data_IF_052114535086
#
_entry.id   IF_052114535086
#
_cell.length_a   1.000
_cell.length_b   1.000
_cell.length_c   1.000
_cell.angle_alpha   90.00
_cell.angle_beta   90.00
_cell.angle_gamma   90.00
#
_symmetry.space_group_name_H-M   'P 1'
#
loop_
_entity.id
_entity.type
_entity.pdbx_description
1 polymer ?
#
# COMPACT_ATOMS: atom_id res chain seq x y z
N UNK A 1 14.34 24.02 4.76
CA UNK A 1 13.95 23.27 5.52
C UNK A 1 14.14 23.47 6.55
N UNK A 2 12.55 23.35 6.80
CA UNK A 2 12.03 24.23 8.07
C UNK A 2 12.42 23.30 10.03
N UNK A 3 12.96 21.81 8.93
CA UNK A 3 13.13 21.49 10.93
C UNK A 3 15.07 20.63 10.38
N UNK A 4 15.41 21.77 9.92
CA UNK A 4 17.28 21.32 9.93
C UNK A 4 17.69 20.69 11.25
N UNK A 5 17.46 20.22 12.09
CA UNK A 5 17.96 19.34 13.57
C UNK A 5 17.09 18.32 13.62
N UNK A 6 16.68 17.81 12.53
CA UNK A 6 15.61 16.38 12.11
C UNK A 6 14.60 16.64 12.84
N UNK A 7 13.59 15.06 12.44
CA UNK A 7 11.66 15.05 12.64
C UNK A 7 11.80 13.53 12.66
N UNK A 8 10.19 13.81 13.71
CA UNK A 8 10.05 12.17 13.29
C UNK A 8 8.91 11.75 11.80
N UNK A 9 9.19 10.86 11.23
CA UNK A 9 8.49 10.54 10.25
C UNK A 9 7.34 9.46 10.63
N UNK A 10 5.85 9.55 10.03
CA UNK A 10 5.16 8.33 11.09
C UNK A 10 4.36 7.90 9.53
N UNK A 11 4.34 6.81 9.43
CA UNK A 11 3.59 6.08 8.96
C UNK A 11 2.16 5.58 9.80
N UNK A 12 1.04 6.13 9.67
CA UNK A 12 -0.07 5.74 10.63
C UNK A 12 -1.15 5.27 10.06
N UNK A 13 -1.22 3.66 9.96
CA UNK A 13 -1.94 2.80 9.09
C UNK A 13 -3.26 2.92 10.37
N UNK A 14 -4.46 2.28 9.55
CA UNK A 14 -5.31 1.98 10.28
C UNK A 14 -5.60 1.33 11.69
N UNK A 15 -4.07 -0.04 11.46
CA UNK A 15 -4.09 -1.02 12.81
C UNK A 15 -2.77 -0.44 13.07
N UNK A 16 -1.83 -0.68 12.33
CA UNK A 16 -0.42 -0.20 13.01
C UNK A 16 0.23 0.94 12.55
N UNK A 17 1.19 1.35 13.41
CA UNK A 17 1.71 2.62 13.15
C UNK A 17 3.41 2.87 13.18
N UNK A 18 3.86 2.99 12.54
CA UNK A 18 5.58 2.80 12.64
C UNK A 18 6.19 4.31 12.46
N UNK A 19 7.36 4.40 13.33
CA UNK A 19 8.08 6.01 13.51
C UNK A 19 9.08 5.74 13.44
N UNK A 20 9.87 6.89 12.45
CA UNK A 20 11.56 6.93 12.48
C UNK A 20 12.03 8.35 12.75
N UNK A 21 13.16 8.26 13.63
CA UNK A 21 13.59 9.37 13.70
C UNK A 21 14.59 9.85 12.54
N UNK A 22 14.53 11.08 11.89
CA UNK A 22 15.35 11.31 11.39
C UNK A 22 16.25 12.08 11.38
N UNK A 23 17.77 12.05 11.62
CA UNK A 23 18.46 13.58 11.76
C UNK A 23 18.57 14.22 11.18
N UNK A 24 19.60 15.30 11.47
CA UNK A 24 20.15 16.69 10.89
C UNK A 24 20.40 16.32 9.28
N UNK A 25 21.17 14.73 8.78
CA UNK A 25 22.36 14.63 7.88
C UNK A 25 21.13 13.94 7.06
N UNK A 26 19.37 13.43 7.48
CA UNK A 26 18.48 12.83 6.99
C UNK A 26 18.31 11.64 6.94
N UNK A 27 19.22 10.78 7.75
CA UNK A 27 19.40 9.57 8.07
C UNK A 27 18.50 9.11 9.36
N UNK A 28 18.31 7.61 9.06
CA UNK A 28 17.51 7.05 10.02
C UNK A 28 18.43 6.81 11.13
N UNK A 29 17.86 7.26 12.43
CA UNK A 29 18.83 7.64 13.94
C UNK A 29 18.06 6.38 14.74
N UNK A 30 16.51 6.27 14.51
CA UNK A 30 15.98 4.89 15.34
C UNK A 30 14.54 5.38 14.77
N UNK A 31 13.69 3.80 15.78
CA UNK A 31 12.71 3.50 15.00
C UNK A 31 11.59 2.75 15.74
N UNK A 32 10.56 2.65 15.85
CA UNK A 32 9.62 1.40 16.38
C UNK A 32 8.55 1.39 15.16
N UNK A 33 7.86 -0.03 15.96
CA UNK A 33 6.79 -0.29 15.13
C UNK A 33 6.05 -0.92 16.68
N UNK A 34 4.32 -0.54 16.23
CA UNK A 34 3.58 -0.85 17.42
C UNK A 34 1.89 -1.10 16.67
N UNK A 35 1.16 -2.08 17.57
CA UNK A 35 -0.33 -2.61 16.61
C UNK A 35 -1.07 -0.85 16.95
N UNK A 36 -0.76 0.62 17.51
CA UNK A 36 -1.51 1.65 17.58
C UNK A 36 -1.79 2.30 16.58
N UNK A 37 -2.87 1.95 15.79
CA UNK A 37 -3.36 2.96 14.48
C UNK A 37 -4.09 3.58 14.93
N UNK A 38 -4.68 4.22 13.74
CA UNK A 38 -5.90 5.04 14.59
C UNK A 38 -6.80 4.68 14.50
N UNK A 39 -7.52 3.72 14.31
CA UNK A 39 -8.61 3.06 15.13
C UNK A 39 -8.07 2.54 16.37
N UNK A 40 -7.49 2.74 16.98
CA UNK A 40 -6.86 2.36 18.47
C UNK A 40 -6.93 3.67 19.35
N UNK A 41 -6.73 4.65 18.86
CA UNK A 41 -6.65 6.36 19.38
C UNK A 41 -7.84 6.70 19.45
N UNK A 42 -8.63 6.76 21.36
CA UNK A 42 -9.60 7.26 21.25
C UNK A 42 -10.05 8.74 21.03
N UNK A 43 -11.25 9.81 20.93
CA UNK A 43 -11.51 10.65 20.61
C UNK A 43 -10.66 11.48 21.06
N UNK A 44 -9.99 12.35 20.70
CA UNK A 44 -9.11 13.73 21.20
C UNK A 44 -8.21 13.01 21.80
N UNK A 45 -7.54 11.93 21.56
CA UNK A 45 -5.96 10.79 22.30
C UNK A 45 -4.68 10.91 21.36
N UNK A 46 -5.54 12.31 20.35
CA UNK A 46 -3.64 12.18 19.67
C UNK A 46 -3.03 13.31 19.88
N UNK A 47 -3.36 13.72 20.51
CA UNK A 47 -2.87 14.76 21.56
C UNK A 47 -1.13 13.27 22.26
N UNK A 48 -2.10 12.80 23.51
CA UNK A 48 -1.01 11.82 24.10
C UNK A 48 -0.32 10.98 22.96
N UNK A 49 -0.97 10.32 21.70
CA UNK A 49 -0.52 9.30 20.75
C UNK A 49 0.72 10.21 20.49
N UNK A 50 1.05 11.54 20.07
CA UNK A 50 2.12 12.33 19.81
C UNK A 50 3.34 12.29 20.53
N UNK A 51 2.63 12.69 22.04
CA UNK A 51 3.69 12.80 23.21
C UNK A 51 4.20 11.24 23.63
N UNK A 52 3.74 10.24 23.03
CA UNK A 52 4.19 9.19 23.95
C UNK A 52 5.44 8.30 22.59
N UNK A 53 4.94 8.89 20.99
CA UNK A 53 5.81 8.76 19.77
C UNK A 53 7.04 10.06 20.32
N UNK A 54 7.14 11.04 20.66
CA UNK A 54 8.12 11.50 21.11
C UNK A 54 9.14 11.26 22.48
N UNK A 55 8.56 10.65 23.28
CA UNK A 55 9.14 9.89 24.72
C UNK A 55 9.85 8.90 24.44
N UNK A 56 9.71 7.89 23.04
CA UNK A 56 10.47 6.88 22.80
C UNK A 56 11.51 7.76 21.88
N UNK A 57 11.51 8.19 20.87
CA UNK A 57 12.24 8.69 19.70
C UNK A 57 12.64 10.53 19.65
N UNK A 58 12.23 11.01 21.02
CA UNK A 58 12.79 12.46 21.36
C UNK A 58 12.09 13.48 21.08
N UNK A 59 11.72 14.67 21.90
CA UNK A 59 10.93 15.91 21.25
C UNK A 59 11.66 16.43 20.07
N UNK A 60 11.13 15.99 18.97
CA UNK A 60 10.98 16.42 16.98
C UNK A 60 9.54 16.73 16.72
N UNK A 61 9.88 17.32 15.68
CA UNK A 61 8.96 17.88 14.73
C UNK A 61 8.45 16.74 14.61
N UNK A 62 7.41 16.27 13.65
CA UNK A 62 6.33 15.26 12.94
C UNK A 62 6.10 15.89 11.89
N UNK A 63 6.33 14.84 10.97
CA UNK A 63 5.32 14.25 9.87
C UNK A 63 5.01 13.07 9.10
N UNK A 64 3.31 13.20 9.42
CA UNK A 64 2.48 12.16 9.61
C UNK A 64 2.17 11.69 8.18
N UNK A 65 1.93 10.85 7.90
CA UNK A 65 1.60 9.95 6.51
C UNK A 65 0.17 8.81 7.31
N UNK A 66 -0.67 8.87 5.81
CA UNK A 66 -1.63 7.93 6.15
C UNK A 66 -3.03 7.92 6.60
N UNK A 67 -3.21 7.29 7.33
CA UNK A 67 -4.90 7.54 7.72
C UNK A 67 -4.89 8.40 8.69
N UNK A 68 -4.01 8.86 9.63
CA UNK A 68 -3.91 10.06 10.40
C UNK A 68 -4.30 11.20 9.25
N UNK A 69 -4.60 11.37 8.75
CA UNK A 69 -4.28 12.64 7.93
C UNK A 69 -6.23 12.20 7.11
N UNK A 70 -7.18 10.76 7.60
CA UNK A 70 -8.50 10.68 7.01
C UNK A 70 -9.49 10.79 8.43
N UNK A 71 -10.58 11.40 7.68
CA UNK A 71 -12.03 11.67 8.43
C UNK A 71 -11.96 11.27 10.16
N UNK A 72 -11.94 10.10 10.06
CA UNK A 72 -11.17 8.88 11.18
C UNK A 72 -9.75 9.53 11.93
N UNK A 73 -8.82 10.20 11.46
CA UNK A 73 -7.38 10.38 11.64
C UNK A 73 -7.82 11.87 12.85
N UNK A 74 -6.33 12.14 12.80
CA UNK A 74 -6.18 13.68 13.41
C UNK A 74 -7.07 14.35 13.44
N UNK A 75 -6.63 15.06 11.81
CA UNK A 75 -7.07 16.32 11.12
C UNK A 75 -7.35 15.60 9.35
N UNK A 76 -8.44 15.93 9.05
CA UNK A 76 -8.87 15.38 7.87
C UNK A 76 -7.60 16.40 6.77
N UNK A 77 -6.86 15.60 6.20
CA UNK A 77 -6.68 16.34 4.77
C UNK A 77 -6.61 16.31 3.48
N UNK A 78 -7.13 17.09 2.81
CA UNK A 78 -8.06 17.02 1.45
C UNK A 78 -6.77 16.16 1.14
N UNK A 79 -7.98 15.88 -0.65
CA UNK A 79 -6.66 14.86 -1.45
C UNK A 79 -6.44 16.03 -2.35
N UNK A 80 -5.04 15.59 -3.14
CA UNK A 80 -4.59 16.47 -3.80
C UNK A 80 -4.49 15.60 -4.99
N UNK A 81 -5.23 16.29 -6.09
CA UNK A 81 -6.10 15.83 -7.65
C UNK A 81 -4.63 15.45 -8.75
N UNK A 82 -4.79 14.23 -8.99
CA UNK A 82 -4.08 13.55 -10.40
C UNK A 82 -4.20 14.59 -11.49
N UNK A 83 -3.04 14.87 -11.78
CA UNK A 83 -1.61 14.42 -12.12
C UNK A 83 -1.11 15.24 -10.78
N UNK A 84 0.31 14.56 -9.78
CA UNK A 84 0.88 15.31 -8.62
C UNK A 84 2.38 14.70 -8.16
N UNK A 85 2.71 15.42 -8.16
CA UNK A 85 4.08 15.00 -7.27
C UNK A 85 4.46 15.54 -6.08
N UNK A 86 5.62 15.24 -5.44
CA UNK A 86 6.25 15.76 -4.18
C UNK A 86 5.66 16.90 -3.92
N UNK A 87 5.79 18.23 -5.08
CA UNK A 87 5.53 19.53 -4.97
C UNK A 87 4.17 19.71 -4.21
N UNK A 88 2.86 18.75 -5.40
CA UNK A 88 1.73 19.21 -4.92
C UNK A 88 1.24 18.49 -3.54
N UNK A 89 2.00 17.57 -2.91
CA UNK A 89 1.88 16.89 -1.45
C UNK A 89 2.28 18.03 -0.62
N UNK A 90 3.31 18.43 -0.73
CA UNK A 90 4.17 19.45 0.00
C UNK A 90 3.41 21.03 -0.01
N UNK A 91 3.33 21.54 -1.23
CA UNK A 91 1.87 22.50 -0.78
C UNK A 91 0.56 22.39 -0.14
N UNK A 92 0.34 21.07 0.37
CA UNK A 92 -0.77 21.14 0.19
C UNK A 92 -1.09 20.22 2.03
N UNK A 93 0.20 20.62 2.45
CA UNK A 93 0.20 19.64 3.90
C UNK A 93 -0.46 20.25 4.99
N UNK A 94 -1.19 19.91 5.83
CA UNK A 94 -2.13 20.32 6.82
C UNK A 94 -1.22 20.18 7.97
N UNK A 95 -1.17 21.42 8.71
CA UNK A 95 -0.99 21.54 10.06
C UNK A 95 -1.95 21.37 11.11
N UNK A 96 -1.68 20.44 12.20
CA UNK A 96 -2.05 19.66 13.03
C UNK A 96 -2.08 20.54 14.41
N UNK A 97 -0.70 20.87 14.23
CA UNK A 97 0.28 22.25 15.38
C UNK A 97 1.10 22.97 15.01
N UNK A 98 1.63 23.45 15.11
CA UNK A 98 3.02 24.42 15.02
C UNK A 98 4.56 23.46 14.45
N UNK A 99 4.08 21.41 15.09
CA UNK A 99 5.55 20.93 15.29
C UNK A 99 4.98 20.06 14.33
N UNK A 100 3.61 19.75 14.33
CA UNK A 100 3.03 18.61 13.16
C UNK A 100 2.51 18.28 11.74
N UNK A 101 3.06 18.33 11.03
CA UNK A 101 1.93 18.20 9.94
C UNK A 101 1.98 16.87 9.20
N UNK A 102 0.71 17.03 8.54
CA UNK A 102 0.63 15.63 8.10
C UNK A 102 0.13 16.10 6.43
N UNK A 103 0.66 14.91 5.88
CA UNK A 103 0.73 14.99 4.13
C UNK A 103 -0.92 14.18 3.78
N UNK A 104 -1.11 15.09 2.47
CA UNK A 104 -2.29 15.09 2.08
C UNK A 104 -2.75 13.51 1.43
N UNK A 105 -3.71 13.08 0.89
CA UNK A 105 -3.70 11.79 0.12
C UNK A 105 -4.08 12.01 -1.30
N UNK A 106 -3.78 11.12 -1.91
CA UNK A 106 -4.46 11.41 -3.89
C UNK A 106 -5.58 11.12 -4.26
N UNK A 107 -6.29 12.23 -4.98
CA UNK A 107 -7.63 11.53 -5.65
C UNK A 107 -7.12 11.58 -7.11
N UNK A 108 -7.89 10.56 -7.80
CA UNK A 108 -8.11 10.33 -9.00
C UNK A 108 -9.43 10.56 -9.48
N UNK A 109 -9.48 11.14 -10.60
CA UNK A 109 -11.04 11.62 -11.43
C UNK A 109 -11.35 11.00 -12.77
N UNK A 110 -11.27 10.26 -13.35
CA UNK A 110 -11.15 10.68 -15.07
C UNK A 110 -11.37 9.08 -15.26
N UNK A 111 -11.68 8.78 -16.34
CA UNK A 111 -12.42 7.70 -17.48
C UNK A 111 -13.63 7.30 -16.77
N UNK A 112 -14.27 7.58 -16.31
CA UNK A 112 -15.93 7.24 -15.55
C UNK A 112 -16.09 6.88 -14.26
N UNK A 113 -14.75 6.71 -13.54
CA UNK A 113 -14.04 6.56 -12.24
C UNK A 113 -13.74 7.72 -11.37
N UNK A 114 -13.86 7.29 -9.89
CA UNK A 114 -13.12 7.61 -8.99
C UNK A 114 -12.65 7.03 -8.39
N UNK A 115 -11.16 7.26 -7.62
CA UNK A 115 -10.45 6.56 -6.45
C UNK A 115 -9.72 7.43 -6.01
N UNK A 116 -9.07 7.00 -4.20
CA UNK A 116 -8.00 7.82 -3.52
C UNK A 116 -7.26 7.00 -2.98
N UNK A 117 -5.99 7.43 -2.24
CA UNK A 117 -5.22 6.59 -1.82
C UNK A 117 -4.65 7.53 -0.64
N UNK A 118 -4.22 6.94 0.32
CA UNK A 118 -3.95 7.40 1.24
C UNK A 118 -2.45 6.55 2.41
N UNK A 119 -1.26 7.51 2.08
CA UNK A 119 -0.18 6.81 2.57
C UNK A 119 1.07 6.28 1.69
N UNK A 120 -0.06 5.70 0.57
CA UNK A 120 0.70 5.23 -0.46
C UNK A 120 1.55 6.02 -1.02
N UNK A 121 0.93 7.15 -1.45
CA UNK A 121 1.63 8.10 -2.56
C UNK A 121 3.10 8.60 -1.96
N UNK A 122 3.22 8.74 -0.75
CA UNK A 122 4.74 9.01 0.05
C UNK A 122 5.88 7.49 -0.64
N UNK A 123 5.13 6.48 -0.48
CA UNK A 123 5.94 5.83 -1.14
C UNK A 123 6.32 5.87 -2.87
N UNK A 124 5.23 5.90 -3.43
CA UNK A 124 5.33 5.76 -4.89
C UNK A 124 6.05 7.26 -5.10
N UNK A 125 5.75 8.18 -4.59
CA UNK A 125 6.48 9.33 -5.11
C UNK A 125 8.03 9.04 -4.64
N UNK A 126 8.43 8.78 -3.63
CA UNK A 126 9.66 8.74 -3.05
C UNK A 126 10.74 7.67 -3.58
N UNK A 127 10.06 6.27 -4.01
CA UNK A 127 10.52 5.72 -4.81
C UNK A 127 11.03 6.19 -6.53
N UNK A 128 10.17 7.25 -6.87
CA UNK A 128 10.28 7.92 -8.01
C UNK A 128 11.50 9.06 -8.00
N UNK A 129 11.37 9.82 -6.94
CA UNK A 129 11.90 10.46 -6.16
C UNK A 129 13.99 10.24 -6.28
N UNK A 130 13.79 9.11 -5.19
CA UNK A 130 15.09 8.39 -5.16
C UNK A 130 15.97 7.76 -6.18
N UNK A 131 14.99 7.61 -7.52
CA UNK A 131 15.63 6.93 -8.69
C UNK A 131 15.35 5.26 -8.36
N UNK A 132 14.51 4.70 -7.78
CA UNK A 132 14.84 3.31 -7.38
C UNK A 132 13.35 2.45 -8.58
N UNK A 133 12.58 3.66 -9.22
CA UNK A 133 12.15 3.18 -9.97
C UNK A 133 12.18 4.04 -11.37
N UNK A 134 11.61 4.20 -12.74
CA UNK A 134 11.48 4.82 -13.85
C UNK A 134 10.56 5.89 -13.73
N UNK A 135 11.15 7.03 -13.82
CA UNK A 135 10.00 8.01 -13.95
C UNK A 135 8.55 7.93 -14.57
N UNK A 136 9.19 7.21 -15.71
CA UNK A 136 7.49 6.31 -16.64
C UNK A 136 7.36 4.94 -15.67
N UNK A 137 6.59 4.67 -15.03
CA UNK A 137 6.61 3.23 -14.54
C UNK A 137 5.34 2.06 -14.21
N UNK A 138 4.85 1.49 -14.16
CA UNK A 138 3.59 1.04 -13.44
C UNK A 138 3.47 0.29 -12.61
N UNK A 139 3.33 1.00 -11.01
CA UNK A 139 3.34 0.29 -9.91
C UNK A 139 2.27 -0.40 -9.25
N UNK A 140 2.55 -1.64 -8.83
CA UNK A 140 1.71 -2.50 -8.13
C UNK A 140 1.96 -2.33 -6.52
N UNK A 141 0.81 -1.26 -5.99
CA UNK A 141 1.10 -1.81 -4.27
C UNK A 141 0.42 -2.78 -3.52
N UNK A 142 0.92 -3.62 -3.19
CA UNK A 142 0.05 -4.52 -2.73
C UNK A 142 -0.32 -4.44 -1.24
N UNK A 143 -1.39 -4.56 -0.43
CA UNK A 143 -2.11 -4.51 0.38
C UNK A 143 -3.14 -4.68 1.12
N UNK A 144 -4.09 -4.31 1.46
CA UNK A 144 -5.48 -4.70 1.58
C UNK A 144 -6.49 -3.87 0.78
N UNK A 145 -6.17 -2.84 0.12
CA UNK A 145 -6.52 -2.43 -0.90
C UNK A 145 -5.28 -2.02 -2.20
N UNK A 146 -4.98 -2.62 -2.64
CA UNK A 146 -3.82 -2.84 -3.65
C UNK A 146 -4.22 -1.76 -4.52
N UNK A 147 -3.08 -1.10 -4.68
CA UNK A 147 -2.73 0.25 -5.76
C UNK A 147 -2.48 0.03 -7.29
N UNK A 148 -2.96 -0.18 -8.34
CA UNK A 148 -2.09 -0.28 -9.68
C UNK A 148 -1.67 1.51 -9.82
N UNK A 149 -0.55 2.23 -9.95
CA UNK A 149 -0.58 3.28 -10.57
C UNK A 149 0.36 3.72 -11.66
N UNK A 150 0.15 4.42 -12.32
CA UNK A 150 1.19 4.86 -13.70
C UNK A 150 1.80 6.16 -12.94
N UNK A 151 2.86 5.75 -13.17
CA UNK A 151 3.94 7.15 -12.93
C UNK A 151 4.12 7.74 -14.50
N UNK A 152 3.94 8.81 -14.70
CA UNK A 152 4.72 9.75 -16.18
C UNK A 152 5.29 10.91 -15.35
N UNK A 153 6.75 10.83 -15.96
CA UNK A 153 7.11 12.14 -15.19
C UNK A 153 7.28 12.31 -13.66
N UNK A 154 7.67 11.41 -13.58
CA UNK A 154 7.77 11.14 -11.97
C UNK A 154 6.46 11.49 -11.07
N UNK A 155 5.30 11.58 -11.14
CA UNK A 155 3.99 11.68 -10.72
C UNK A 155 2.95 11.07 -11.03
N UNK A 156 2.34 10.81 -9.98
CA UNK A 156 1.27 9.88 -10.16
C UNK A 156 0.52 10.64 -11.14
N UNK A 157 -0.03 9.73 -12.33
CA UNK A 157 -0.78 10.17 -13.21
C UNK A 157 -2.03 10.01 -12.96
N UNK A 158 -2.44 8.52 -12.67
CA UNK A 158 -3.61 7.89 -12.54
C UNK A 158 -3.08 6.74 -12.00
N UNK A 159 -4.45 6.19 -11.05
CA UNK A 159 -4.51 4.88 -9.95
C UNK A 159 -5.77 3.92 -10.01
N UNK A 160 -5.89 2.83 -9.83
CA UNK A 160 -7.26 2.32 -9.94
C UNK A 160 -6.40 1.35 -8.52
N UNK A 161 -7.77 1.28 -7.54
CA UNK A 161 -7.65 0.36 -6.45
C UNK A 161 -8.26 -0.99 -6.92
N UNK A 162 -7.83 -2.03 -6.10
CA UNK A 162 -8.53 -3.46 -6.18
C UNK A 162 -8.63 -3.97 -4.52
N UNK A 163 -9.73 -4.11 -4.19
CA UNK A 163 -9.65 -4.88 -2.49
C UNK A 163 -9.23 -5.99 -2.54
N UNK A 164 -8.00 -6.43 -3.18
CA UNK A 164 -7.59 -7.96 -3.49
C UNK A 164 -7.57 -8.56 -1.61
N UNK A 165 -6.68 -7.92 -0.97
CA UNK A 165 -6.18 -8.54 0.45
C UNK A 165 -7.93 -8.01 1.45
N UNK A 166 -8.59 -7.13 1.42
CA UNK A 166 -9.59 -7.29 2.07
C UNK A 166 -10.70 -8.39 1.79
N UNK A 167 -11.24 -8.94 0.19
CA UNK A 167 -11.74 -9.54 -0.03
C UNK A 167 -11.41 -10.61 -0.05
N UNK A 168 -10.00 -11.26 0.20
CA UNK A 168 -9.70 -12.30 1.04
C UNK A 168 -9.40 -12.61 2.37
N UNK A 169 -9.43 -11.45 3.07
CA UNK A 169 -9.70 -11.57 4.54
C UNK A 169 -10.93 -12.05 5.08
N UNK A 170 -12.35 -11.12 4.29
CA UNK A 170 -14.08 -11.60 4.25
C UNK A 170 -14.13 -13.14 3.98
N UNK A 171 -13.62 -13.24 2.88
CA UNK A 171 -13.68 -15.24 2.31
C UNK A 171 -13.40 -15.84 3.30
N UNK A 172 -11.70 -15.55 3.85
CA UNK A 172 -11.14 -16.25 4.73
C UNK A 172 -12.20 -16.26 6.29
N UNK A 173 -12.99 -15.16 6.70
CA UNK A 173 -13.39 -14.71 8.10
C UNK A 173 -14.67 -14.99 7.58
N UNK A 174 -15.48 -15.22 6.84
CA UNK A 174 -17.34 -14.83 7.33
C UNK A 174 -17.54 -15.01 5.43
N UNK A 175 -17.05 -16.08 4.82
CA UNK A 175 -17.77 -16.87 3.76
C UNK A 175 -18.12 -18.35 4.16
N UNK A 176 -18.41 -18.88 3.32
CA UNK A 176 -18.66 -20.37 3.43
C UNK A 176 -16.78 -20.89 3.07
N UNK A 177 -16.09 -20.31 2.84
CA UNK A 177 -14.90 -20.88 2.59
C UNK A 177 -13.82 -20.97 3.21
N UNK A 178 -14.79 -20.35 4.62
CA UNK A 178 -14.08 -19.82 6.16
C UNK A 178 -12.81 -20.74 6.87
N UNK A 179 -13.58 -22.17 6.35
CA UNK A 179 -12.68 -23.25 7.03
C UNK A 179 -11.43 -24.04 6.46
N UNK A 180 -11.46 -23.55 5.03
CA UNK A 180 -10.70 -23.98 3.65
C UNK A 180 -9.68 -22.74 3.57
N UNK A 181 -9.80 -21.75 4.31
CA UNK A 181 -8.53 -20.79 3.86
C UNK A 181 -7.71 -20.24 5.16
N UNK A 182 -7.58 -21.11 5.91
CA UNK A 182 -7.03 -20.82 7.05
C UNK A 182 -5.29 -21.61 7.06
N UNK A 183 -5.05 -22.40 6.25
CA UNK A 183 -3.63 -22.71 5.99
C UNK A 183 -2.71 -21.20 5.24
N UNK A 184 -1.31 -21.25 5.48
CA UNK A 184 -0.86 -20.18 4.94
C UNK A 184 -0.96 -20.38 3.54
N UNK A 185 -0.79 -19.12 2.93
CA UNK A 185 -0.33 -19.02 1.37
C UNK A 185 0.42 -19.16 1.52
N UNK A 186 1.19 -19.73 0.29
CA UNK A 186 2.82 -20.49 -0.92
C UNK A 186 2.63 -20.14 -2.17
N UNK A 187 3.49 -19.47 -2.79
CA UNK A 187 3.91 -19.13 -3.81
C UNK A 187 4.40 -20.44 -4.25
N UNK A 188 3.38 -21.25 -4.53
CA UNK A 188 3.20 -23.17 -4.99
C UNK A 188 3.10 -23.16 -6.52
N UNK A 189 2.84 -24.28 -6.99
CA UNK A 189 2.16 -24.63 -8.18
C UNK A 189 0.69 -24.30 -8.06
N UNK A 190 -0.11 -24.73 -7.29
CA UNK A 190 -1.50 -24.73 -7.07
C UNK A 190 -1.99 -22.94 -7.18
N UNK A 191 -0.94 -22.37 -6.31
CA UNK A 191 -0.75 -20.71 -6.63
C UNK A 191 -0.77 -20.23 -7.79
N UNK A 192 0.07 -20.42 -8.17
CA UNK A 192 0.18 -19.92 -9.67
C UNK A 192 -0.44 -20.00 -11.12
N UNK A 193 -1.29 -21.45 -10.68
CA UNK A 193 -1.93 -22.44 -11.80
C UNK A 193 -3.25 -21.28 -11.22
N UNK A 194 -3.86 -21.08 -10.13
CA UNK A 194 -5.15 -20.90 -10.09
C UNK A 194 -4.93 -18.99 -10.72
N UNK A 195 -3.17 -18.23 -10.32
CA UNK A 195 -3.58 -17.23 -10.68
C UNK A 195 -3.15 -17.07 -12.80
N UNK A 196 -2.80 -18.20 -13.40
CA UNK A 196 -2.70 -17.91 -14.11
C UNK A 196 -4.14 -17.81 -15.06
N UNK A 197 -4.85 -18.81 -14.46
CA UNK A 197 -6.10 -19.16 -14.65
C UNK A 197 -7.18 -17.81 -14.54
N UNK A 198 -7.05 -17.53 -13.88
CA UNK A 198 -7.65 -15.66 -13.28
C UNK A 198 -7.36 -14.59 -14.46
N UNK A 199 -5.93 -14.72 -14.32
CA UNK A 199 -5.67 -13.57 -15.92
C UNK A 199 -6.34 -13.74 -16.91
N UNK A 200 -6.87 -14.87 -17.28
CA UNK A 200 -6.76 -15.28 -18.44
C UNK A 200 -8.43 -15.27 -18.84
N UNK A 201 -9.22 -15.36 -17.65
CA UNK A 201 -10.82 -15.63 -17.42
C UNK A 201 -11.25 -14.64 -16.51
N UNK A 202 -12.27 -14.34 -16.77
CA UNK A 202 -13.08 -13.33 -16.13
C UNK A 202 -14.31 -13.52 -15.01
N UNK A 203 -13.96 -15.21 -14.72
CA UNK A 203 -15.54 -16.01 -14.20
C UNK A 203 -15.33 -15.78 -12.36
N UNK A 204 -14.09 -15.28 -11.79
CA UNK A 204 -13.72 -15.23 -10.66
C UNK A 204 -15.24 -15.94 -9.56
N UNK A 205 -16.59 -14.77 -9.44
CA UNK A 205 -17.50 -15.29 -8.72
C UNK A 205 -17.68 -16.84 -8.63
N UNK A 206 -17.70 -17.54 -9.87
CA UNK A 206 -17.67 -19.03 -10.11
C UNK A 206 -16.65 -20.19 -9.17
N UNK A 207 -15.47 -19.53 -10.06
CA UNK A 207 -14.11 -19.68 -9.31
C UNK A 207 -14.21 -20.13 -7.79
N UNK A 208 -14.46 -18.99 -6.83
CA UNK A 208 -14.98 -19.36 -5.62
C UNK A 208 -15.44 -20.30 -5.09
N UNK A 209 -16.58 -20.28 -5.52
CA UNK A 209 -17.56 -21.61 -5.38
C UNK A 209 -16.42 -23.22 -5.56
N UNK A 210 -16.08 -23.21 -6.61
CA UNK A 210 -15.75 -24.31 -7.14
C UNK A 210 -14.57 -24.80 -6.53
N UNK A 211 -13.58 -23.73 -5.46
CA UNK A 211 -12.89 -24.09 -4.38
C UNK A 211 -13.62 -25.22 -3.50
N UNK A 212 -14.52 -24.87 -3.30
CA UNK A 212 -15.56 -25.86 -1.72
C UNK A 212 -15.57 -27.19 -2.64
N UNK A 213 -16.42 -26.82 -4.24
CA UNK A 213 -16.77 -28.17 -4.68
C UNK A 213 -15.84 -29.09 -4.65
N UNK A 214 -14.11 -28.56 -5.13
CA UNK A 214 -13.02 -29.26 -5.37
C UNK A 214 -13.07 -30.28 -4.00
N UNK A 215 -12.81 -29.29 -2.94
CA UNK A 215 -12.59 -30.23 -1.62
C UNK A 215 -13.58 -31.13 -0.89
N UNK A 216 -14.69 -30.87 -1.47
CA UNK A 216 -15.82 -32.40 -1.05
C UNK A 216 -15.58 -33.63 -1.97
N UNK A 217 -15.56 -32.68 -3.51
CA UNK A 217 -15.23 -33.93 -4.34
C UNK A 217 -13.81 -34.63 -4.57
N UNK A 218 -13.22 -34.52 -3.54
CA UNK A 218 -11.88 -35.18 -3.45
C UNK A 218 -10.84 -34.65 -4.77
N UNK A 219 -11.15 -33.71 -5.58
CA UNK A 219 -10.02 -33.23 -6.62
C UNK A 219 -9.18 -31.94 -6.11
N UNK A 220 -9.66 -31.74 -4.47
CA UNK A 220 -8.40 -31.00 -4.53
C UNK A 220 -8.02 -31.28 -2.80
N UNK A 221 -7.07 -30.83 -2.36
CA UNK A 221 -6.31 -31.36 -0.99
C UNK A 221 -6.88 -29.73 -0.17
N UNK A 222 -7.41 -30.15 1.28
CA UNK A 222 -7.88 -29.12 2.01
C UNK A 222 -6.94 -27.86 2.12
N UNK A 223 -5.80 -28.32 2.34
CA UNK A 223 -4.44 -27.19 2.24
C UNK A 223 -4.42 -26.44 1.42
N UNK A 224 -4.78 -26.59 -0.18
CA UNK A 224 -4.27 -25.84 -0.95
C UNK A 224 -5.27 -25.25 -1.47
N UNK A 225 -6.19 -24.64 -0.42
CA UNK A 225 -7.17 -24.04 -1.22
C UNK A 225 -7.84 -22.66 -0.96
N UNK A 226 -6.35 -22.44 0.16
CA UNK A 226 -5.91 -21.35 0.63
C UNK A 226 -4.63 -20.64 -0.15
N UNK A 227 -4.04 -21.25 -0.87
CA UNK A 227 -3.17 -20.79 -2.42
C UNK A 227 -4.01 -20.74 -3.06
N UNK A 228 -4.92 -21.31 -3.58
CA UNK A 228 -5.91 -21.64 -4.85
C UNK A 228 -6.69 -20.62 -4.53
N UNK A 229 -6.98 -19.90 -3.62
CA UNK A 229 -8.27 -18.40 -3.49
C UNK A 229 -7.05 -17.42 -3.64
N UNK A 230 -6.02 -17.65 -3.20
CA UNK A 230 -5.13 -16.35 -3.28
C UNK A 230 -4.85 -15.79 -4.60
N UNK A 231 -4.59 -16.90 -5.09
CA UNK A 231 -4.10 -17.01 -6.95
C UNK A 231 -4.95 -16.69 -7.76
N UNK A 232 -6.20 -16.69 -7.35
CA UNK A 232 -7.36 -16.36 -8.05
C UNK A 232 -7.90 -14.59 -8.33
N UNK A 233 -7.81 -14.27 -6.49
CA UNK A 233 -7.59 -13.12 -6.57
C UNK A 233 -6.59 -12.53 -6.77
N UNK A 234 -5.23 -12.58 -6.96
CA UNK A 234 -4.20 -12.23 -7.32
C UNK A 234 -3.85 -12.28 -8.82
N UNK A 235 -4.19 -13.06 -9.57
CA UNK A 235 -4.43 -12.74 -10.82
C UNK A 235 -5.44 -12.27 -11.43
N UNK A 236 -6.86 -11.85 -10.82
CA UNK A 236 -7.95 -11.27 -11.41
C UNK A 236 -6.87 -9.59 -11.17
N UNK A 237 -6.45 -9.50 -9.86
CA UNK A 237 -5.72 -8.13 -9.55
C UNK A 237 -4.81 -7.76 -10.80
N UNK A 238 -4.04 -8.43 -11.07
CA UNK A 238 -3.16 -8.56 -11.91
C UNK A 238 -3.67 -8.07 -13.31
N UNK A 239 -4.26 -9.09 -13.75
CA UNK A 239 -5.05 -8.91 -15.33
C UNK A 239 -6.06 -7.26 -14.93
N UNK A 240 -6.33 -6.69 -13.79
CA UNK A 240 -6.68 -5.59 -13.67
C UNK A 240 -6.22 -4.76 -14.03
N UNK A 241 -4.84 -4.55 -13.57
CA UNK A 241 -3.84 -3.97 -13.33
C UNK A 241 -2.65 -3.87 -14.63
N UNK A 242 -2.98 -4.93 -15.42
CA UNK A 242 -2.10 -4.87 -16.79
C UNK A 242 -3.21 -4.80 -17.76
N UNK A 243 -4.31 -4.07 -17.74
CA UNK A 243 -5.18 -3.54 -18.45
C UNK A 243 -5.13 -2.31 -18.78
N UNK A 244 -4.13 -1.49 -18.43
CA UNK A 244 -3.37 -0.54 -18.67
C UNK A 244 -2.60 -0.34 -19.71
N UNK A 245 -2.78 0.56 -20.71
CA UNK A 245 -2.24 0.26 -21.84
C UNK A 245 -0.68 1.16 -21.86
N UNK A 246 0.17 -0.20 -21.09
CA UNK A 246 1.69 1.23 -20.54
C UNK A 246 2.64 -0.42 -21.26
N UNK A 247 3.92 0.38 -22.04
CA UNK A 247 4.92 -0.69 -21.99
C UNK A 247 5.90 -0.45 -21.26
N UNK A 248 5.86 0.47 -20.21
CA UNK A 248 6.44 0.58 -19.15
C UNK A 248 6.93 -0.46 -17.87
N UNK A 249 8.05 -0.60 -17.34
CA UNK A 249 8.88 -1.22 -16.21
C UNK A 249 7.51 -1.32 -15.21
N UNK A 250 7.06 -2.79 -14.71
CA UNK A 250 6.43 -3.33 -13.71
C UNK A 250 6.74 -3.32 -12.41
N UNK A 251 6.73 -2.48 -11.43
CA UNK A 251 7.54 -2.31 -10.50
C UNK A 251 6.40 -3.09 -9.02
N UNK A 252 6.49 -3.73 -8.51
CA UNK A 252 5.71 -4.59 -7.35
C UNK A 252 6.50 -3.62 -5.93
N UNK A 253 6.03 -2.63 -5.76
CA UNK A 253 6.59 -2.34 -4.09
C UNK A 253 5.42 -2.17 -2.73
N UNK A 254 6.13 -2.77 -1.78
CA UNK A 254 5.24 -3.48 -0.30
C UNK A 254 5.78 -4.28 0.37
N UNK A 255 5.78 -5.11 1.17
CA UNK A 255 6.26 -5.95 1.64
C UNK A 255 6.63 -7.48 1.19
N UNK A 256 7.54 -8.05 1.87
CA UNK A 256 8.22 -9.02 0.54
C UNK A 256 7.06 -10.33 0.36
N UNK A 257 6.49 -10.67 1.57
CA UNK A 257 5.69 -11.66 1.57
C UNK A 257 4.43 -11.48 0.60
N UNK A 258 3.85 -10.33 0.40
CA UNK A 258 3.18 -9.86 -0.85
C UNK A 258 3.53 -9.77 -2.29
N UNK A 259 4.55 -9.07 -2.18
CA UNK A 259 5.54 -8.62 -3.62
C UNK A 259 6.14 -9.66 -4.15
N UNK A 260 6.27 -10.82 -3.62
CA UNK A 260 6.71 -12.17 -4.20
C UNK A 260 5.67 -13.03 -4.49
N UNK A 261 4.13 -12.57 -4.08
CA UNK A 261 2.92 -13.07 -5.15
C UNK A 261 2.44 -12.60 -6.10
N UNK A 262 2.45 -11.44 -5.60
CA UNK A 262 2.25 -10.86 -6.80
C UNK A 262 3.31 -10.65 -8.15
N UNK A 263 4.80 -10.58 -7.91
CA UNK A 263 5.77 -11.01 -9.13
C UNK A 263 5.61 -12.32 -9.29
N UNK A 264 5.09 -13.32 -8.89
CA UNK A 264 4.89 -14.83 -9.14
C UNK A 264 3.67 -14.67 -10.17
N UNK A 265 2.80 -14.27 -9.80
CA UNK A 265 1.21 -14.12 -10.13
C UNK A 265 1.59 -12.71 -11.70
N UNK A 266 2.38 -12.19 -11.82
CA UNK A 266 3.03 -11.76 -13.37
C UNK A 266 3.64 -12.18 -14.11
N UNK A 267 4.59 -13.28 -13.41
CA UNK A 267 5.79 -14.19 -14.92
C UNK A 267 4.73 -15.17 -14.87
N UNK A 268 3.28 -15.39 -14.49
CA UNK A 268 2.23 -16.22 -15.06
C UNK A 268 1.85 -15.53 -16.64
N UNK A 269 1.22 -14.31 -16.38
CA UNK A 269 0.92 -13.30 -17.27
C UNK A 269 2.44 -12.84 -18.35
N UNK A 270 3.24 -13.04 -18.35
CA UNK A 270 4.81 -12.92 -19.03
C UNK A 270 4.82 -12.26 -18.75
N UNK A 271 5.33 -11.06 -17.50
CA UNK A 271 5.53 -9.75 -16.97
C UNK A 271 6.42 -10.22 -16.28
N UNK A 272 7.86 -9.55 -16.39
CA UNK A 272 9.07 -9.35 -15.67
C UNK A 272 8.57 -8.03 -14.19
N UNK A 273 8.97 -8.38 -13.26
CA UNK A 273 8.44 -6.99 -12.05
C UNK A 273 9.80 -7.24 -11.48
N UNK A 274 10.09 -5.67 -11.07
CA UNK A 274 11.16 -5.39 -10.05
C UNK A 274 10.29 -5.28 -8.89
N UNK A 275 11.27 -5.75 -7.60
CA UNK A 275 10.60 -5.98 -6.33
C UNK A 275 11.14 -4.69 -5.38
N UNK A 276 10.30 -3.64 -5.18
CA UNK A 276 10.86 -3.03 -3.93
C UNK A 276 10.10 -3.02 -2.67
N UNK A 277 11.37 -2.39 -2.18
CA UNK A 277 10.70 -2.65 -0.19
C UNK A 277 10.27 -0.88 0.02
N UNK A 278 8.55 -1.25 0.30
CA UNK A 278 7.98 0.02 0.71
C UNK A 278 8.43 0.77 2.27
N UNK A 279 8.91 0.42 2.71
CA UNK A 279 9.89 1.21 4.07
C UNK A 279 10.85 2.16 3.39
N UNK A 280 11.77 1.34 2.58
CA UNK A 280 12.52 2.24 1.98
C UNK A 280 12.13 3.46 1.24
N UNK A 281 11.04 3.12 0.06
CA UNK A 281 10.28 4.29 -0.29
C UNK A 281 9.66 5.51 0.62
N UNK A 282 9.15 4.76 1.59
CA UNK A 282 8.65 5.42 2.38
C UNK A 282 9.27 7.09 3.05
N UNK A 283 10.71 6.13 3.21
CA UNK A 283 11.58 7.32 4.15
C UNK A 283 12.45 8.26 3.20
N UNK A 284 12.20 7.44 1.92
CA UNK A 284 13.00 8.87 0.79
C UNK A 284 11.40 9.50 0.29
N UNK A 285 10.25 9.23 0.69
CA UNK A 285 9.31 10.18 -0.05
C UNK A 285 9.35 11.07 0.93
N UNK A 286 9.03 10.59 2.33
CA UNK A 286 9.03 11.68 3.57
C UNK A 286 10.04 12.62 3.74
N UNK A 287 11.17 12.20 3.22
CA UNK A 287 12.71 12.89 3.29
C UNK A 287 12.31 14.41 2.12
N UNK A 288 12.10 13.99 0.75
CA UNK A 288 11.72 14.61 0.09
C UNK A 288 10.31 15.81 0.20
N UNK A 289 9.14 15.82 0.95
CA UNK A 289 8.63 16.38 1.34
C UNK A 289 9.23 17.37 2.42
N UNK A 290 9.92 16.42 3.15
CA UNK A 290 10.39 17.24 4.53
C UNK A 290 11.40 18.57 4.15
N UNK A 291 12.28 18.42 2.66
CA UNK A 291 13.02 19.52 2.20
C UNK A 291 12.24 20.83 1.80
N UNK A 292 10.63 20.27 1.44
CA UNK A 292 10.04 21.91 1.05
C UNK A 292 9.42 22.27 2.07
N UNK A 293 9.45 21.98 3.41
CA UNK A 293 8.96 22.46 4.77
C UNK A 293 10.11 23.68 4.98
#
# INVERSE_FOLDING_TARGET
MRWADGFIAVDWGTTNRRAYLIDSAGKQAGEFEDGKGVLSVPDGGFSAAIAEIREKLGDKPLLLAGMVGSNRGWKEAAYVPCPTGIDGLASMLVWAGEREAIVPGVSYIGGGRCDVMRGEEVQLLGAAAAGLVDSNALVCHPGTHNKWTVLHDAQIHSFRTVMTGELFSLLKEHSILADLLQSPVEDDDVFRGAARHAIFNETLPAELFSIRASVLLGEMKREDAASYASGLLIGTDVRIGLAVPTGAQVVVMGRPELTRLYAAALGEAKREAVELDGEQCFLAGIHEIAKRI
#
